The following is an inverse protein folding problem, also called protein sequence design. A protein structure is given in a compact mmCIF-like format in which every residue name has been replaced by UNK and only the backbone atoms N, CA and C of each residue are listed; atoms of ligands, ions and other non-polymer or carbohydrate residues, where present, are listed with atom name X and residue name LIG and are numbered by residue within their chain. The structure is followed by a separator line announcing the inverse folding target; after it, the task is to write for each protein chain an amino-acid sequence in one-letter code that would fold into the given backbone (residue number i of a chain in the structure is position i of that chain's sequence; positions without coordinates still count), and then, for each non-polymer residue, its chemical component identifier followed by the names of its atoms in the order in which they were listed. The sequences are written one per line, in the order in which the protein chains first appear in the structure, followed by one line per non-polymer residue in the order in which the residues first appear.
data_IF_376822478288
#
_entry.id   IF_376822478288
#
_cell.length_a   1.000
_cell.length_b   1.000
_cell.length_c   1.000
_cell.angle_alpha   90.00
_cell.angle_beta   90.00
_cell.angle_gamma   90.00
#
_symmetry.space_group_name_H-M   'P 1'
#
loop_
_entity.id
_entity.type
_entity.pdbx_description
1 polymer ?
2 non-polymer ?
3 water ?
#
# COMPACT_ATOMS: atom_id res chain seq x y z
N UNK A 9 -12.71 7.69 -21.66
CA UNK A 9 -11.94 6.62 -21.03
C UNK A 9 -12.11 5.33 -21.81
N UNK A 10 -11.00 4.79 -22.31
CA UNK A 10 -11.07 3.67 -23.23
C UNK A 10 -10.25 2.49 -22.75
N UNK A 11 -10.93 1.37 -22.52
CA UNK A 11 -10.26 0.13 -22.15
C UNK A 11 -9.09 -0.13 -23.07
N UNK A 12 -7.94 -0.46 -22.48
CA UNK A 12 -6.75 -0.70 -23.26
C UNK A 12 -5.79 0.48 -23.27
N UNK A 13 -6.31 1.69 -23.11
CA UNK A 13 -5.44 2.87 -23.11
C UNK A 13 -4.42 2.80 -21.98
N UNK A 14 -3.37 3.59 -22.13
CA UNK A 14 -2.23 3.54 -21.24
C UNK A 14 -1.78 4.90 -20.77
N UNK A 15 -1.65 5.00 -19.46
CA UNK A 15 -1.14 6.19 -18.82
C UNK A 15 0.13 5.81 -18.10
N UNK A 16 1.23 6.49 -18.43
CA UNK A 16 2.44 6.35 -17.64
C UNK A 16 2.62 7.53 -16.71
N UNK A 17 3.42 7.33 -15.69
CA UNK A 17 3.55 8.25 -14.58
C UNK A 17 4.93 8.04 -14.00
N UNK A 18 5.77 9.06 -14.10
CA UNK A 18 7.16 8.93 -13.66
C UNK A 18 7.36 9.62 -12.32
N UNK A 19 8.18 9.00 -11.47
CA UNK A 19 8.42 9.50 -10.13
C UNK A 19 9.82 9.11 -9.68
N UNK A 20 10.61 10.13 -9.33
CA UNK A 20 11.94 9.89 -8.76
C UNK A 20 11.78 9.65 -7.27
N UNK A 21 12.21 8.47 -6.82
CA UNK A 21 12.10 8.09 -5.41
C UNK A 21 13.01 8.97 -4.56
N UNK A 22 12.43 9.83 -3.72
CA UNK A 22 13.24 10.63 -2.79
C UNK A 22 13.62 9.75 -1.62
N UNK A 23 14.46 10.25 -0.70
CA UNK A 23 14.84 9.43 0.45
C UNK A 23 13.65 9.17 1.37
N UNK A 24 12.71 10.12 1.42
CA UNK A 24 11.59 10.05 2.35
C UNK A 24 10.41 9.19 1.88
N UNK A 25 10.65 8.35 0.88
CA UNK A 25 9.65 7.41 0.40
C UNK A 25 10.11 5.98 0.69
N UNK A 26 10.98 5.84 1.70
CA UNK A 26 11.47 4.52 2.09
C UNK A 26 10.64 3.93 3.23
N UNK A 27 10.95 2.70 3.59
CA UNK A 27 10.16 1.95 4.57
C UNK A 27 10.00 2.69 5.90
N UNK A 28 11.11 3.18 6.45
CA UNK A 28 11.07 3.86 7.74
C UNK A 28 10.29 5.17 7.72
N UNK A 29 9.91 5.62 6.52
CA UNK A 29 9.15 6.85 6.37
C UNK A 29 7.65 6.57 6.28
N UNK A 30 7.28 5.37 5.82
CA UNK A 30 5.88 4.96 5.80
C UNK A 30 5.34 4.92 7.22
N UNK A 31 6.15 4.37 8.12
CA UNK A 31 5.79 4.29 9.53
C UNK A 31 6.97 4.55 10.47
N UNK A 32 7.24 5.83 10.77
CA UNK A 32 8.27 6.18 11.75
C UNK A 32 7.87 5.77 13.19
N UNK A 33 6.59 5.51 13.41
CA UNK A 33 6.12 5.04 14.72
C UNK A 33 6.40 3.55 14.94
N UNK A 34 7.03 2.93 13.95
CA UNK A 34 7.34 1.50 14.02
C UNK A 34 8.82 1.25 14.35
N UNK A 35 9.10 0.75 15.55
CA UNK A 35 10.49 0.42 15.88
C UNK A 35 10.95 -0.72 14.99
N UNK A 36 10.01 -1.55 14.58
CA UNK A 36 10.29 -2.73 13.77
C UNK A 36 10.70 -2.36 12.33
N UNK A 37 10.45 -1.11 11.96
CA UNK A 37 10.73 -0.60 10.61
C UNK A 37 12.01 0.25 10.55
N UNK A 38 12.43 0.77 11.71
CA UNK A 38 13.58 1.68 11.78
C UNK A 38 14.88 0.99 11.37
N UNK A 39 14.97 -0.30 11.67
CA UNK A 39 16.03 -1.13 11.13
C UNK A 39 16.11 -0.92 9.64
N UNK A 40 14.98 -1.17 8.98
CA UNK A 40 14.94 -1.56 7.57
C UNK A 40 15.76 -0.75 6.57
N UNK A 41 16.37 -1.46 5.61
CA UNK A 41 17.11 -0.88 4.49
C UNK A 41 16.34 0.21 3.78
N UNK A 42 17.03 1.30 3.48
CA UNK A 42 16.44 2.43 2.76
C UNK A 42 16.00 2.01 1.38
N UNK A 43 14.76 1.53 1.26
CA UNK A 43 14.21 1.15 -0.02
C UNK A 43 12.75 1.55 -0.17
N UNK A 44 12.31 1.71 -1.41
CA UNK A 44 10.95 2.13 -1.77
C UNK A 44 9.88 1.24 -1.13
N UNK A 45 9.23 1.74 -0.09
CA UNK A 45 8.21 0.96 0.63
C UNK A 45 7.07 0.50 -0.27
N UNK A 46 6.63 -0.75 -0.07
CA UNK A 46 5.48 -1.31 -0.81
C UNK A 46 4.30 -0.38 -0.69
N UNK A 47 4.16 0.26 0.46
CA UNK A 47 3.03 1.13 0.73
C UNK A 47 3.05 2.37 -0.13
N UNK A 48 4.25 2.81 -0.50
CA UNK A 48 4.39 3.96 -1.38
C UNK A 48 4.24 3.57 -2.85
N UNK A 49 4.60 2.33 -3.17
CA UNK A 49 4.40 1.84 -4.54
C UNK A 49 2.91 1.66 -4.81
N UNK A 50 2.20 1.14 -3.81
CA UNK A 50 0.76 1.02 -3.92
C UNK A 50 0.13 2.40 -4.15
N UNK A 51 0.59 3.39 -3.39
CA UNK A 51 0.08 4.74 -3.52
C UNK A 51 0.43 5.38 -4.86
N UNK A 52 1.66 5.14 -5.31
CA UNK A 52 2.15 5.68 -6.58
C UNK A 52 1.35 5.11 -7.75
N UNK A 53 0.99 3.84 -7.65
CA UNK A 53 0.17 3.18 -8.66
C UNK A 53 -1.25 3.74 -8.66
N UNK A 54 -1.71 4.11 -7.47
CA UNK A 54 -3.06 4.67 -7.33
C UNK A 54 -3.06 6.09 -7.88
N UNK A 55 -1.98 6.82 -7.61
CA UNK A 55 -1.83 8.18 -8.09
C UNK A 55 -1.88 8.22 -9.61
N UNK A 56 -1.30 7.23 -10.25
CA UNK A 56 -1.34 7.11 -11.71
C UNK A 56 -2.78 6.92 -12.18
N UNK A 57 -3.48 6.00 -11.52
CA UNK A 57 -4.86 5.68 -11.89
C UNK A 57 -5.82 6.82 -11.59
N UNK A 58 -5.51 7.63 -10.57
CA UNK A 58 -6.29 8.82 -10.26
C UNK A 58 -6.18 9.84 -11.38
N UNK A 59 -4.95 10.11 -11.83
CA UNK A 59 -4.70 11.04 -12.92
C UNK A 59 -5.32 10.52 -14.22
N UNK A 60 -5.17 9.23 -14.47
CA UNK A 60 -5.71 8.60 -15.66
C UNK A 60 -7.23 8.79 -15.75
N UNK A 61 -7.90 8.72 -14.61
CA UNK A 61 -9.36 8.83 -14.57
C UNK A 61 -9.86 10.22 -14.16
N UNK A 62 -8.93 11.15 -13.95
CA UNK A 62 -9.31 12.53 -13.68
C UNK A 62 -10.34 13.05 -14.70
N UNK A 63 -10.05 12.90 -16.00
CA UNK A 63 -10.95 13.35 -17.08
C UNK A 63 -12.20 12.49 -17.25
N UNK A 64 -12.71 11.91 -16.16
CA UNK A 64 -13.89 11.04 -16.22
C UNK A 64 -14.87 11.41 -15.11
N UNK A 65 -14.40 12.21 -14.15
CA UNK A 65 -15.20 12.68 -13.03
C UNK A 65 -16.11 13.86 -13.42
N UNK A 66 -17.31 13.90 -12.83
CA UNK A 66 -18.17 15.08 -12.92
C UNK A 66 -17.88 15.93 -11.70
N UNK A 67 -18.29 17.21 -11.71
CA UNK A 67 -17.99 18.06 -10.55
C UNK A 67 -18.63 17.55 -9.27
N UNK A 68 -17.92 17.65 -8.16
CA UNK A 68 -18.42 17.16 -6.89
C UNK A 68 -18.21 15.66 -6.74
N UNK A 69 -17.40 15.10 -7.65
CA UNK A 69 -17.08 13.68 -7.61
C UNK A 69 -15.64 13.44 -7.20
N UNK A 70 -15.38 12.23 -6.75
CA UNK A 70 -14.03 11.80 -6.44
C UNK A 70 -13.91 10.32 -6.71
N UNK A 71 -12.81 9.74 -6.26
CA UNK A 71 -12.61 8.31 -6.38
C UNK A 71 -11.97 7.76 -5.12
N UNK A 72 -12.22 6.47 -4.88
CA UNK A 72 -11.62 5.74 -3.78
C UNK A 72 -10.99 4.48 -4.35
N UNK A 73 -9.78 4.15 -3.90
CA UNK A 73 -9.21 2.84 -4.20
C UNK A 73 -9.91 1.80 -3.35
N UNK A 74 -10.45 0.76 -3.99
CA UNK A 74 -11.23 -0.25 -3.28
C UNK A 74 -10.64 -1.64 -3.39
N UNK A 75 -9.48 -1.74 -4.05
CA UNK A 75 -8.78 -3.02 -4.17
C UNK A 75 -7.42 -2.83 -4.83
N UNK A 76 -6.39 -3.45 -4.23
CA UNK A 76 -5.04 -3.40 -4.76
C UNK A 76 -4.43 -4.78 -4.66
N UNK A 77 -4.14 -5.37 -5.81
CA UNK A 77 -3.61 -6.74 -5.87
C UNK A 77 -2.34 -6.73 -6.71
N UNK A 78 -1.20 -6.57 -6.05
CA UNK A 78 0.06 -6.42 -6.77
C UNK A 78 1.20 -7.19 -6.12
N UNK A 79 2.15 -7.59 -6.95
CA UNK A 79 3.41 -8.15 -6.49
C UNK A 79 4.40 -7.02 -6.25
N UNK A 80 5.48 -7.33 -5.54
CA UNK A 80 6.58 -6.39 -5.33
C UNK A 80 7.87 -7.21 -5.36
N UNK A 81 8.47 -7.28 -6.55
CA UNK A 81 9.46 -8.30 -6.87
C UNK A 81 10.90 -7.77 -6.95
N UNK A 82 11.08 -6.48 -6.70
CA UNK A 82 12.42 -5.91 -6.69
C UNK A 82 12.48 -4.63 -5.84
N UNK A 83 13.62 -4.43 -5.18
CA UNK A 83 13.80 -3.27 -4.31
C UNK A 83 14.34 -2.08 -5.09
N UNK A 84 13.88 -0.88 -4.74
CA UNK A 84 14.33 0.35 -5.38
C UNK A 84 14.94 1.28 -4.34
N UNK A 85 16.21 1.65 -4.50
CA UNK A 85 16.82 2.62 -3.61
C UNK A 85 16.40 4.02 -4.00
N UNK A 86 16.50 4.99 -3.07
CA UNK A 86 16.23 6.39 -3.39
C UNK A 86 17.16 6.89 -4.49
N UNK A 87 16.62 7.58 -5.49
CA UNK A 87 17.41 8.05 -6.61
C UNK A 87 16.92 7.53 -7.95
N UNK A 88 16.33 6.34 -7.92
CA UNK A 88 15.80 5.73 -9.14
C UNK A 88 14.43 6.30 -9.52
N UNK A 89 14.12 6.25 -10.82
CA UNK A 89 12.83 6.67 -11.34
C UNK A 89 11.89 5.48 -11.45
N UNK A 90 10.79 5.51 -10.71
CA UNK A 90 9.75 4.50 -10.87
C UNK A 90 8.70 5.02 -11.85
N UNK A 91 8.55 4.31 -12.97
CA UNK A 91 7.50 4.60 -13.93
C UNK A 91 6.34 3.64 -13.69
N UNK A 92 5.16 4.19 -13.44
CA UNK A 92 3.96 3.36 -13.33
C UNK A 92 3.19 3.40 -14.64
N UNK A 93 2.98 2.22 -15.22
CA UNK A 93 2.10 2.10 -16.38
C UNK A 93 0.75 1.59 -15.91
N UNK A 94 -0.28 2.39 -16.14
CA UNK A 94 -1.65 2.01 -15.79
C UNK A 94 -2.45 1.78 -17.05
N UNK A 95 -3.01 0.58 -17.16
CA UNK A 95 -3.80 0.20 -18.33
C UNK A 95 -5.25 0.03 -17.92
N UNK A 96 -6.14 0.82 -18.51
CA UNK A 96 -7.55 0.71 -18.19
C UNK A 96 -8.07 -0.66 -18.63
N UNK A 97 -8.63 -1.40 -17.68
CA UNK A 97 -9.06 -2.78 -17.94
C UNK A 97 -10.57 -2.87 -18.06
N UNK A 98 -11.28 -2.11 -17.24
CA UNK A 98 -12.74 -2.12 -17.31
C UNK A 98 -13.35 -0.84 -16.76
N UNK A 99 -14.37 -0.34 -17.46
CA UNK A 99 -15.16 0.78 -16.99
C UNK A 99 -16.63 0.36 -17.07
N UNK A 100 -17.17 -0.16 -15.97
CA UNK A 100 -18.54 -0.67 -16.00
C UNK A 100 -19.58 0.14 -15.21
N UNK A 101 -19.22 1.34 -14.78
CA UNK A 101 -20.16 2.20 -14.08
C UNK A 101 -19.53 3.27 -13.20
N UNK A 102 -19.66 3.11 -11.89
CA UNK A 102 -18.84 3.89 -10.97
C UNK A 102 -17.54 3.14 -10.73
N UNK A 103 -17.43 1.98 -11.37
CA UNK A 103 -16.31 1.10 -11.12
C UNK A 103 -15.30 1.07 -12.27
N UNK A 104 -14.06 1.43 -11.94
CA UNK A 104 -12.95 1.35 -12.88
C UNK A 104 -11.99 0.28 -12.37
N UNK A 105 -11.34 -0.42 -13.29
CA UNK A 105 -10.30 -1.39 -12.94
C UNK A 105 -9.07 -1.14 -13.80
N UNK A 106 -7.89 -1.33 -13.20
CA UNK A 106 -6.63 -1.21 -13.92
C UNK A 106 -5.75 -2.43 -13.76
N UNK A 107 -4.95 -2.68 -14.79
CA UNK A 107 -3.76 -3.49 -14.70
C UNK A 107 -2.63 -2.49 -14.48
N UNK A 108 -1.94 -2.60 -13.35
CA UNK A 108 -0.81 -1.72 -13.06
C UNK A 108 0.49 -2.51 -13.05
N UNK A 109 1.58 -1.79 -13.26
CA UNK A 109 2.91 -2.36 -13.19
C UNK A 109 3.87 -1.20 -13.01
N UNK A 110 5.03 -1.47 -12.41
CA UNK A 110 6.02 -0.43 -12.18
C UNK A 110 7.42 -0.93 -12.52
N UNK A 111 8.26 -0.01 -13.00
CA UNK A 111 9.64 -0.27 -13.35
C UNK A 111 10.48 0.85 -12.74
N UNK A 112 11.64 0.52 -12.20
CA UNK A 112 12.47 1.53 -11.56
C UNK A 112 13.67 1.92 -12.42
N UNK A 113 13.68 1.42 -13.66
CA UNK A 113 14.75 1.73 -14.59
C UNK A 113 15.71 0.56 -14.79
N UNK A 114 15.71 -0.34 -13.82
CA UNK A 114 16.57 -1.53 -13.87
C UNK A 114 15.70 -2.79 -13.88
N UNK A 115 14.77 -2.87 -12.93
CA UNK A 115 13.89 -4.01 -12.81
C UNK A 115 12.41 -3.61 -12.92
N UNK A 116 11.57 -4.52 -13.41
CA UNK A 116 10.14 -4.45 -13.15
C UNK A 116 10.06 -4.76 -11.67
N UNK A 117 9.40 -3.91 -10.90
CA UNK A 117 9.41 -4.03 -9.45
C UNK A 117 8.07 -4.55 -8.90
N UNK A 118 7.05 -4.59 -9.74
CA UNK A 118 5.75 -5.05 -9.30
C UNK A 118 4.62 -4.85 -10.30
N UNK A 119 3.56 -5.62 -10.13
CA UNK A 119 2.41 -5.54 -11.02
C UNK A 119 1.20 -6.22 -10.38
N UNK A 120 0.04 -5.99 -10.96
CA UNK A 120 -1.18 -6.60 -10.47
C UNK A 120 -2.38 -5.82 -10.94
N UNK A 121 -3.34 -5.60 -10.04
CA UNK A 121 -4.56 -4.88 -10.39
C UNK A 121 -4.91 -3.85 -9.33
N UNK A 122 -5.75 -2.91 -9.71
CA UNK A 122 -6.23 -1.90 -8.79
C UNK A 122 -7.62 -1.43 -9.20
N UNK A 123 -8.52 -1.36 -8.24
CA UNK A 123 -9.88 -0.93 -8.53
C UNK A 123 -10.24 0.34 -7.81
N UNK A 124 -11.11 1.12 -8.45
CA UNK A 124 -11.53 2.40 -7.91
C UNK A 124 -13.04 2.55 -8.04
N UNK A 125 -13.63 3.24 -7.08
CA UNK A 125 -15.05 3.55 -7.11
C UNK A 125 -15.23 5.05 -7.18
N UNK A 126 -15.94 5.52 -8.20
CA UNK A 126 -16.36 6.92 -8.26
C UNK A 126 -17.27 7.16 -7.07
N UNK A 127 -17.10 8.30 -6.40
CA UNK A 127 -17.93 8.63 -5.26
C UNK A 127 -18.46 10.04 -5.37
N UNK A 128 -19.60 10.28 -4.72
CA UNK A 128 -20.10 11.61 -4.47
C UNK A 128 -19.33 12.15 -3.26
N UNK A 129 -18.61 13.24 -3.46
CA UNK A 129 -17.75 13.80 -2.40
C UNK A 129 -18.52 14.16 -1.13
N UNK A 130 -19.61 14.91 -1.28
CA UNK A 130 -20.40 15.37 -0.13
C UNK A 130 -21.00 14.24 0.70
N UNK A 131 -21.76 13.35 0.06
CA UNK A 131 -22.33 12.21 0.74
C UNK A 131 -21.26 11.38 1.43
N UNK A 132 -20.10 11.28 0.78
CA UNK A 132 -19.01 10.46 1.29
C UNK A 132 -18.36 11.08 2.53
N UNK A 133 -18.05 12.37 2.47
CA UNK A 133 -17.54 13.09 3.63
C UNK A 133 -18.56 13.03 4.77
N UNK A 134 -19.84 13.09 4.42
CA UNK A 134 -20.92 13.00 5.38
C UNK A 134 -20.96 11.65 6.09
N UNK A 135 -20.83 10.58 5.32
CA UNK A 135 -20.75 9.23 5.88
C UNK A 135 -19.51 9.09 6.76
N UNK A 136 -18.43 9.76 6.39
CA UNK A 136 -17.18 9.68 7.13
C UNK A 136 -17.26 10.38 8.48
N UNK A 137 -17.80 11.58 8.52
CA UNK A 137 -17.93 12.33 9.76
C UNK A 137 -18.96 11.68 10.69
N UNK A 138 -19.78 10.79 10.13
CA UNK A 138 -20.64 9.93 10.94
C UNK A 138 -19.83 8.87 11.65
N UNK A 139 -18.57 8.73 11.25
CA UNK A 139 -17.67 7.73 11.84
C UNK A 139 -16.64 8.39 12.73
N UNK A 140 -16.45 9.69 12.54
CA UNK A 140 -15.41 10.41 13.25
C UNK A 140 -15.80 10.58 14.72
N UNK A 141 -14.85 10.30 15.63
CA UNK A 141 -15.01 10.44 17.08
C UNK A 141 -15.32 11.88 17.49
N UNK B 9 7.49 -21.66 12.90
CA UNK B 9 6.41 -20.79 13.35
C UNK B 9 5.19 -21.66 13.59
N UNK B 10 4.02 -21.20 13.15
CA UNK B 10 2.79 -21.99 13.24
C UNK B 10 1.66 -21.46 12.36
N UNK B 11 1.15 -22.30 11.45
CA UNK B 11 0.00 -21.98 10.62
C UNK B 11 -1.30 -21.94 11.41
N UNK B 12 -2.18 -21.01 11.05
CA UNK B 12 -3.50 -20.92 11.64
C UNK B 12 -3.62 -19.88 12.72
N UNK B 13 -2.48 -19.52 13.31
CA UNK B 13 -2.49 -18.61 14.45
C UNK B 13 -2.75 -17.17 14.05
N UNK B 14 -3.80 -16.60 14.62
CA UNK B 14 -4.11 -15.19 14.43
C UNK B 14 -3.08 -14.38 15.19
N UNK B 15 -2.72 -13.22 14.64
CA UNK B 15 -2.00 -12.22 15.39
C UNK B 15 -2.78 -10.91 15.25
N UNK B 16 -2.82 -10.13 16.31
CA UNK B 16 -3.61 -8.90 16.32
C UNK B 16 -2.76 -7.67 16.56
N UNK B 17 -3.10 -6.60 15.85
CA UNK B 17 -2.28 -5.41 15.82
C UNK B 17 -3.17 -4.18 15.86
N UNK B 18 -3.05 -3.40 16.93
CA UNK B 18 -3.89 -2.24 17.13
C UNK B 18 -3.11 -0.95 16.89
N UNK B 19 -3.77 0.02 16.28
CA UNK B 19 -3.12 1.24 15.87
C UNK B 19 -4.15 2.35 15.75
N UNK B 20 -3.93 3.46 16.45
CA UNK B 20 -4.79 4.63 16.32
C UNK B 20 -4.32 5.49 15.14
N UNK B 21 -5.23 5.71 14.18
CA UNK B 21 -4.92 6.48 12.98
C UNK B 21 -4.78 7.97 13.33
N UNK B 22 -3.55 8.51 13.19
CA UNK B 22 -3.30 9.94 13.42
C UNK B 22 -3.65 10.74 12.17
N UNK B 23 -3.74 12.07 12.31
CA UNK B 23 -4.09 12.95 11.19
C UNK B 23 -3.08 12.83 10.02
N UNK B 24 -1.87 12.36 10.32
CA UNK B 24 -0.81 12.30 9.31
C UNK B 24 -0.68 10.95 8.61
N UNK B 25 -1.77 10.18 8.59
CA UNK B 25 -1.82 8.90 7.89
C UNK B 25 -2.93 8.90 6.84
N UNK B 26 -3.44 10.09 6.55
CA UNK B 26 -4.45 10.23 5.51
C UNK B 26 -3.82 10.29 4.11
N UNK B 27 -4.67 10.42 3.10
CA UNK B 27 -4.25 10.37 1.70
C UNK B 27 -3.21 11.43 1.33
N UNK B 28 -3.48 12.69 1.65
CA UNK B 28 -2.55 13.75 1.28
C UNK B 28 -1.19 13.58 1.97
N UNK B 29 -1.16 12.79 3.03
CA UNK B 29 0.08 12.55 3.77
C UNK B 29 0.92 11.44 3.12
N UNK B 30 0.27 10.52 2.43
CA UNK B 30 0.97 9.46 1.70
C UNK B 30 1.87 10.10 0.65
N UNK B 31 1.30 11.02 -0.11
CA UNK B 31 2.03 11.77 -1.13
C UNK B 31 1.73 13.27 -1.06
N UNK B 32 2.39 13.99 -0.16
CA UNK B 32 2.30 15.45 -0.11
C UNK B 32 2.76 16.12 -1.42
N UNK B 33 3.49 15.39 -2.26
CA UNK B 33 3.90 15.91 -3.57
C UNK B 33 2.82 15.76 -4.65
N UNK B 34 1.75 15.03 -4.32
CA UNK B 34 0.64 14.86 -5.25
C UNK B 34 -0.45 15.91 -5.05
N UNK B 35 -0.66 16.77 -6.05
CA UNK B 35 -1.74 17.75 -6.04
C UNK B 35 -3.10 17.05 -5.94
N UNK B 36 -3.26 15.91 -6.59
CA UNK B 36 -4.51 15.17 -6.59
C UNK B 36 -4.90 14.69 -5.18
N UNK B 37 -3.91 14.24 -4.42
CA UNK B 37 -4.12 13.73 -3.06
C UNK B 37 -4.43 14.84 -2.06
N UNK B 38 -3.89 16.04 -2.34
CA UNK B 38 -4.06 17.18 -1.44
C UNK B 38 -5.54 17.50 -1.20
N UNK B 39 -6.38 17.11 -2.15
CA UNK B 39 -7.81 17.42 -2.07
C UNK B 39 -8.68 16.18 -1.83
N UNK B 40 -8.04 15.09 -1.40
CA UNK B 40 -8.75 13.87 -1.00
C UNK B 40 -9.36 14.05 0.39
N UNK B 41 -10.48 13.37 0.67
CA UNK B 41 -10.96 13.42 2.05
C UNK B 41 -9.88 12.98 3.04
N UNK B 42 -9.99 13.46 4.29
CA UNK B 42 -9.05 13.09 5.34
C UNK B 42 -9.35 11.69 5.87
N UNK B 43 -8.98 10.68 5.07
CA UNK B 43 -9.17 9.30 5.48
C UNK B 43 -7.90 8.46 5.29
N UNK B 44 -7.84 7.36 6.03
CA UNK B 44 -6.70 6.46 6.09
C UNK B 44 -6.34 5.90 4.72
N UNK B 45 -5.19 6.31 4.20
CA UNK B 45 -4.77 5.87 2.86
C UNK B 45 -4.57 4.37 2.77
N UNK B 46 -4.87 3.80 1.60
CA UNK B 46 -4.69 2.37 1.34
C UNK B 46 -3.24 1.95 1.51
N UNK B 47 -2.32 2.74 0.97
CA UNK B 47 -0.90 2.46 1.10
C UNK B 47 -0.45 2.43 2.55
N UNK B 48 -1.12 3.22 3.40
CA UNK B 48 -0.80 3.24 4.82
C UNK B 48 -1.37 1.99 5.51
N UNK B 49 -2.56 1.57 5.08
CA UNK B 49 -3.16 0.35 5.62
C UNK B 49 -2.30 -0.85 5.25
N UNK B 50 -1.79 -0.84 4.02
CA UNK B 50 -0.90 -1.89 3.55
C UNK B 50 0.33 -1.94 4.44
N UNK B 51 0.89 -0.76 4.72
CA UNK B 51 2.03 -0.66 5.60
C UNK B 51 1.73 -1.23 6.97
N UNK B 52 0.53 -0.95 7.46
CA UNK B 52 0.09 -1.42 8.76
C UNK B 52 0.06 -2.94 8.78
N UNK B 53 -0.51 -3.52 7.72
CA UNK B 53 -0.63 -4.98 7.59
C UNK B 53 0.74 -5.67 7.58
N UNK B 54 1.70 -5.11 6.83
CA UNK B 54 3.05 -5.66 6.80
C UNK B 54 3.64 -5.56 8.19
N UNK B 55 3.30 -4.47 8.86
CA UNK B 55 3.79 -4.20 10.20
C UNK B 55 3.31 -5.28 11.17
N UNK B 56 2.04 -5.64 11.07
CA UNK B 56 1.49 -6.74 11.87
C UNK B 56 2.23 -8.03 11.58
N UNK B 57 2.42 -8.34 10.30
CA UNK B 57 3.08 -9.57 9.89
C UNK B 57 4.56 -9.62 10.28
N UNK B 58 5.22 -8.46 10.26
CA UNK B 58 6.62 -8.36 10.70
C UNK B 58 6.77 -8.69 12.19
N UNK B 59 5.86 -8.17 13.01
CA UNK B 59 5.87 -8.42 14.45
C UNK B 59 5.55 -9.89 14.75
N UNK B 60 4.56 -10.45 14.06
CA UNK B 60 4.25 -11.87 14.21
C UNK B 60 5.50 -12.71 13.93
N UNK B 61 6.26 -12.31 12.91
CA UNK B 61 7.43 -13.05 12.44
C UNK B 61 8.66 -12.88 13.34
N UNK B 62 8.79 -11.72 13.96
CA UNK B 62 10.05 -11.34 14.60
C UNK B 62 10.73 -12.41 15.47
N UNK B 63 9.99 -13.04 16.40
CA UNK B 63 10.54 -14.10 17.26
C UNK B 63 11.11 -15.30 16.49
N UNK B 64 10.58 -15.57 15.31
CA UNK B 64 11.01 -16.72 14.56
C UNK B 64 12.16 -16.45 13.64
N UNK B 65 12.60 -15.23 13.59
CA UNK B 65 13.73 -14.85 12.74
C UNK B 65 15.09 -14.94 13.43
N UNK B 66 16.09 -15.41 12.68
CA UNK B 66 17.45 -15.53 13.17
C UNK B 66 18.04 -14.13 13.30
N UNK B 67 19.01 -13.94 14.20
CA UNK B 67 19.57 -12.59 14.31
C UNK B 67 20.20 -12.13 12.99
N UNK B 68 19.86 -10.91 12.56
CA UNK B 68 20.37 -10.37 11.32
C UNK B 68 19.41 -10.62 10.16
N UNK B 69 18.31 -11.30 10.45
CA UNK B 69 17.30 -11.61 9.43
C UNK B 69 16.15 -10.61 9.46
N UNK B 70 15.48 -10.48 8.32
CA UNK B 70 14.34 -9.60 8.15
C UNK B 70 13.45 -10.13 7.03
N UNK B 71 12.55 -9.29 6.52
CA UNK B 71 11.64 -9.73 5.47
C UNK B 71 11.17 -8.57 4.58
N UNK B 72 10.76 -8.91 3.37
CA UNK B 72 10.23 -7.94 2.42
C UNK B 72 8.90 -8.44 1.94
N UNK B 73 7.87 -7.59 2.05
CA UNK B 73 6.60 -7.90 1.43
C UNK B 73 6.86 -8.09 -0.05
N UNK B 74 6.41 -9.23 -0.58
CA UNK B 74 6.60 -9.57 -1.98
C UNK B 74 5.30 -9.52 -2.75
N UNK B 75 4.18 -9.45 -2.01
CA UNK B 75 2.86 -9.37 -2.61
C UNK B 75 1.82 -8.90 -1.59
N UNK B 76 0.82 -8.16 -2.07
CA UNK B 76 -0.29 -7.72 -1.24
C UNK B 76 -1.55 -7.72 -2.08
N UNK B 77 -2.58 -8.40 -1.59
CA UNK B 77 -3.83 -8.51 -2.34
C UNK B 77 -5.01 -8.36 -1.39
N UNK B 78 -5.49 -7.13 -1.27
CA UNK B 78 -6.54 -6.81 -0.33
C UNK B 78 -7.60 -5.93 -0.98
N UNK B 79 -8.76 -5.86 -0.34
CA UNK B 79 -9.75 -4.86 -0.69
C UNK B 79 -9.57 -3.72 0.30
N UNK B 80 -10.17 -2.57 -0.02
CA UNK B 80 -10.23 -1.46 0.93
C UNK B 80 -11.63 -0.88 0.81
N UNK B 81 -12.55 -1.42 1.59
CA UNK B 81 -13.98 -1.25 1.32
C UNK B 81 -14.72 -0.28 2.25
N UNK B 82 -14.02 0.26 3.25
CA UNK B 82 -14.59 1.29 4.12
C UNK B 82 -13.55 2.29 4.57
N UNK B 83 -13.93 3.57 4.60
CA UNK B 83 -13.00 4.64 4.91
C UNK B 83 -12.88 4.91 6.42
N UNK B 84 -11.71 5.40 6.84
CA UNK B 84 -11.39 5.53 8.25
C UNK B 84 -10.82 6.91 8.54
N UNK B 85 -11.60 7.77 9.22
CA UNK B 85 -11.06 9.07 9.65
C UNK B 85 -10.03 8.88 10.76
N UNK B 86 -9.11 9.85 10.93
CA UNK B 86 -8.18 9.81 12.06
C UNK B 86 -8.96 9.73 13.36
N UNK B 87 -8.43 9.05 14.38
CA UNK B 87 -9.14 8.90 15.64
C UNK B 87 -9.57 7.47 15.89
N UNK B 88 -10.11 6.83 14.87
CA UNK B 88 -10.46 5.41 14.96
C UNK B 88 -9.22 4.56 15.21
N UNK B 89 -9.42 3.38 15.78
CA UNK B 89 -8.35 2.41 15.97
C UNK B 89 -8.47 1.31 14.93
N UNK B 90 -7.43 1.15 14.12
CA UNK B 90 -7.41 0.07 13.14
C UNK B 90 -6.73 -1.16 13.73
N UNK B 91 -7.48 -2.26 13.75
CA UNK B 91 -6.99 -3.54 14.22
C UNK B 91 -6.73 -4.45 13.03
N UNK B 92 -5.46 -4.80 12.83
CA UNK B 92 -5.08 -5.74 11.78
C UNK B 92 -4.97 -7.14 12.36
N UNK B 93 -5.75 -8.07 11.82
CA UNK B 93 -5.62 -9.47 12.19
C UNK B 93 -4.86 -10.17 11.08
N UNK B 94 -3.70 -10.71 11.43
CA UNK B 94 -2.89 -11.47 10.49
C UNK B 94 -2.95 -12.94 10.86
N UNK B 95 -3.01 -13.80 9.85
CA UNK B 95 -3.05 -15.23 10.08
C UNK B 95 -2.09 -15.92 9.13
N UNK B 96 -1.26 -16.81 9.66
CA UNK B 96 -0.31 -17.54 8.83
C UNK B 96 -1.05 -18.58 8.01
N UNK B 97 -0.83 -18.53 6.71
CA UNK B 97 -1.54 -19.34 5.73
C UNK B 97 -0.62 -20.43 5.21
N UNK B 98 0.67 -20.12 5.16
CA UNK B 98 1.69 -21.12 4.80
C UNK B 98 3.10 -20.57 4.98
N UNK B 99 4.03 -21.45 5.34
CA UNK B 99 5.46 -21.16 5.29
C UNK B 99 6.08 -22.10 4.27
N UNK B 100 7.06 -21.61 3.51
CA UNK B 100 7.64 -22.36 2.39
C UNK B 100 9.10 -21.93 2.22
N UNK B 101 9.97 -22.40 3.11
CA UNK B 101 11.35 -21.93 3.15
C UNK B 101 11.38 -20.50 3.67
N UNK B 102 11.81 -19.57 2.82
CA UNK B 102 11.86 -18.16 3.19
C UNK B 102 10.55 -17.46 2.90
N UNK B 103 9.57 -18.22 2.40
CA UNK B 103 8.30 -17.65 1.96
C UNK B 103 7.18 -17.80 2.99
N UNK B 104 6.58 -16.66 3.37
CA UNK B 104 5.41 -16.68 4.26
C UNK B 104 4.22 -16.05 3.54
N UNK B 105 3.09 -16.76 3.55
CA UNK B 105 1.84 -16.24 3.01
C UNK B 105 0.83 -16.07 4.15
N UNK B 106 0.31 -14.85 4.28
CA UNK B 106 -0.66 -14.55 5.32
C UNK B 106 -2.04 -14.29 4.73
N UNK B 107 -3.05 -14.54 5.55
CA UNK B 107 -4.37 -14.00 5.32
C UNK B 107 -4.46 -12.80 6.27
N UNK B 108 -4.86 -11.64 5.74
CA UNK B 108 -4.94 -10.42 6.53
C UNK B 108 -6.29 -9.72 6.37
N UNK B 109 -6.68 -9.00 7.40
CA UNK B 109 -7.94 -8.28 7.43
C UNK B 109 -7.76 -7.17 8.44
N UNK B 110 -8.56 -6.10 8.29
CA UNK B 110 -8.46 -4.98 9.21
C UNK B 110 -9.82 -4.38 9.52
N UNK B 111 -9.91 -3.72 10.67
CA UNK B 111 -11.18 -3.23 11.20
C UNK B 111 -10.85 -1.94 11.96
N UNK B 112 -11.69 -0.92 11.86
CA UNK B 112 -11.46 0.32 12.61
C UNK B 112 -12.41 0.47 13.80
N UNK B 113 -13.08 -0.63 14.15
CA UNK B 113 -14.03 -0.61 15.24
C UNK B 113 -15.47 -0.51 14.76
N UNK B 114 -15.65 0.11 13.60
CA UNK B 114 -16.98 0.29 13.00
C UNK B 114 -17.18 -0.73 11.88
N UNK B 115 -16.22 -0.80 10.96
CA UNK B 115 -16.33 -1.71 9.83
C UNK B 115 -15.06 -2.53 9.63
N UNK B 116 -15.20 -3.69 9.00
CA UNK B 116 -14.05 -4.31 8.39
C UNK B 116 -13.75 -3.35 7.25
N UNK B 117 -12.51 -2.86 7.19
CA UNK B 117 -12.15 -1.86 6.18
C UNK B 117 -11.38 -2.49 5.03
N UNK B 118 -11.08 -3.78 5.14
CA UNK B 118 -10.36 -4.48 4.10
C UNK B 118 -9.85 -5.83 4.52
N UNK B 119 -9.61 -6.69 3.55
CA UNK B 119 -9.11 -8.04 3.80
C UNK B 119 -8.48 -8.62 2.55
N UNK B 120 -7.60 -9.58 2.74
CA UNK B 120 -6.96 -10.26 1.63
C UNK B 120 -5.75 -11.05 2.08
N UNK B 121 -4.72 -11.06 1.24
CA UNK B 121 -3.53 -11.88 1.46
C UNK B 121 -2.27 -11.03 1.41
N UNK B 122 -1.17 -11.61 1.90
CA UNK B 122 0.09 -10.90 1.95
C UNK B 122 1.25 -11.88 2.10
N UNK B 123 2.09 -11.98 1.06
CA UNK B 123 3.27 -12.82 1.11
C UNK B 123 4.50 -12.02 1.48
N UNK B 124 5.38 -12.65 2.24
CA UNK B 124 6.63 -12.03 2.64
C UNK B 124 7.76 -13.00 2.33
N UNK B 125 8.99 -12.50 2.41
CA UNK B 125 10.16 -13.32 2.15
C UNK B 125 11.26 -12.97 3.15
N UNK B 126 11.75 -13.98 3.85
CA UNK B 126 12.82 -13.79 4.83
C UNK B 126 14.11 -13.50 4.07
N UNK B 127 14.81 -12.46 4.50
CA UNK B 127 16.05 -12.03 3.87
C UNK B 127 17.14 -11.85 4.90
N UNK B 128 18.38 -11.98 4.44
CA UNK B 128 19.52 -11.48 5.19
C UNK B 128 19.58 -9.96 4.99
N UNK B 129 19.55 -9.22 6.09
CA UNK B 129 19.45 -7.76 6.06
C UNK B 129 20.67 -7.04 5.46
N UNK B 130 21.87 -7.50 5.78
CA UNK B 130 23.07 -6.86 5.24
C UNK B 130 23.28 -7.27 3.77
N UNK B 131 23.27 -8.58 3.51
CA UNK B 131 23.44 -9.05 2.13
C UNK B 131 22.49 -8.30 1.22
N UNK B 132 21.28 -8.06 1.72
CA UNK B 132 20.26 -7.35 0.96
C UNK B 132 20.57 -5.86 0.85
N UNK B 133 21.11 -5.29 1.94
CA UNK B 133 21.48 -3.88 1.94
C UNK B 133 22.59 -3.67 0.90
N UNK B 134 23.55 -4.58 0.89
CA UNK B 134 24.64 -4.55 -0.08
C UNK B 134 24.09 -4.59 -1.50
N UNK B 135 23.17 -5.51 -1.73
CA UNK B 135 22.55 -5.69 -3.04
C UNK B 135 21.82 -4.44 -3.55
N UNK B 136 21.16 -3.73 -2.63
CA UNK B 136 20.42 -2.51 -2.99
C UNK B 136 21.37 -1.35 -3.31
N UNK B 137 22.65 -1.50 -2.98
CA UNK B 137 23.65 -0.46 -3.26
C UNK B 137 24.20 -0.51 -4.68
N UNK B 138 24.59 -1.70 -5.15
CA UNK B 138 25.02 -1.88 -6.54
C UNK B 138 23.95 -1.34 -7.47
N UNK B 139 22.82 -0.94 -6.89
CA UNK B 139 21.66 -0.47 -7.62
C UNK B 139 21.38 1.02 -7.40
N UNK B 140 21.99 1.60 -6.38
CA UNK B 140 21.86 3.03 -6.11
C UNK B 140 22.73 3.84 -7.08
N UNK B 141 22.19 4.97 -7.58
CA UNK B 141 22.89 5.94 -8.43
C UNK B 141 23.77 6.87 -7.61
X LIG C 1 -7.69 5.27 -1.31
X LIG C 1 -8.55 5.51 0.87
X LIG C 1 -8.61 6.02 -1.68
X LIG C 1 -7.37 5.29 0.18
X LIG C 1 -7.02 4.49 -2.02
X LIG D 1 10.47 -5.86 -2.51
X LIG D 1 11.41 -3.97 -1.41
X LIG D 1 9.56 -5.95 -1.66
X LIG D 1 11.12 -4.49 -2.66
X LIG D 1 10.88 -6.78 -3.25
X LIG E 1 9.24 -4.14 1.41
X LIG E 1 8.03 -2.11 1.84
X LIG E 1 8.12 -4.70 1.35
X LIG E 1 9.26 -2.61 1.43
X LIG E 1 10.35 -4.72 1.46
X LIG F 1 -6.00 7.04 -3.47
X LIG F 1 -4.57 6.67 -1.55
X LIG F 1 -5.24 6.65 -4.38
X LIG F 1 -5.33 7.63 -2.21
X LIG F 1 -7.25 7.03 -3.50
X LIG G 1 5.31 -1.11 3.39
X LIG G 1 6.68 -0.86 5.33
X LIG G 1 5.20 -1.13 2.16
X LIG G 1 6.72 -0.96 3.95
X LIG G 1 4.37 -1.20 4.21
X LIG H 1 -11.76 3.47 0.94
X LIG H 1 -13.39 2.12 -0.22
X LIG H 1 -11.03 3.30 -0.06
X LIG H 1 -13.01 2.58 1.05
X LIG H 1 -11.58 4.30 1.85
X LIG I 1 8.62 -4.52 5.42
X LIG I 1 10.75 -4.04 6.33
X LIG I 1 8.02 -3.44 5.59
X LIG I 1 9.68 -4.89 6.46
X LIG I 1 8.46 -5.32 4.47
#
# INVERSE_FOLDING_TARGET
GTGAMKDGMRVGERFTHDFVVPPHKTVRHLYPESPEFAEFPEVFATGFMVGLMEWACVRAMAPYLEPGEGSLGTAICVTHTAATPPGLTVTVTAELRSVEGRRLSWRVSAHDGVDEIGSGTHERAVIHLEKFNAKVRQKTPAG
GTGAMKDGMRVGERFTHDFVVPPHKTVRHLYPESPEFAEFPEVFATGFMVGLMEWACVRAMAPYLEPGEGSLGTAICVTHTAATPPGLTVTVTAELRSVEGRRLSWRVSAHDGVDEIGSGTHERAVIHLEKFNAKVRQKTPAG
FAH C F O CH3 OXT
FAH C F O CH3 OXT
FAH C F O CH3 OXT
FAH C F O CH3 OXT
FAH C F O CH3 OXT
FAH C F O CH3 OXT
FAH C F O CH3 OXT
#
